data_IF_739319525063
#
_entry.id   IF_739319525063
#
_cell.length_a   1.000
_cell.length_b   1.000
_cell.length_c   1.000
_cell.angle_alpha   90.00
_cell.angle_beta   90.00
_cell.angle_gamma   90.00
#
_symmetry.space_group_name_H-M   'P 1'
#
loop_
_entity.id
_entity.type
_entity.pdbx_description
1 polymer ?
#
# COMPACT_ATOMS: atom_id res chain seq x y z
N UNK A 1 -4.22 -9.05 31.19
CA UNK A 1 -2.55 -8.92 31.39
C UNK A 1 -2.35 -9.53 30.16
N UNK A 2 -2.94 -9.94 28.76
CA UNK A 2 -1.78 -10.60 27.89
C UNK A 2 -2.12 -9.20 26.59
N UNK A 3 -3.33 -8.07 26.78
CA UNK A 3 -2.88 -7.17 25.68
C UNK A 3 -2.03 -6.21 25.92
N UNK A 4 -2.12 -5.41 27.11
CA UNK A 4 -0.90 -4.92 27.51
C UNK A 4 1.03 -5.74 26.95
N UNK A 5 0.85 -7.27 27.15
CA UNK A 5 2.09 -7.44 26.39
C UNK A 5 2.38 -7.64 25.35
N UNK A 6 1.35 -7.99 24.63
CA UNK A 6 0.79 -7.81 22.85
C UNK A 6 1.32 -6.66 22.39
N UNK A 7 0.99 -5.29 23.35
CA UNK A 7 0.85 -3.85 21.98
C UNK A 7 2.36 -3.49 22.78
N UNK A 8 3.25 -4.18 24.03
CA UNK A 8 4.95 -3.58 24.08
C UNK A 8 5.33 -4.45 23.48
N UNK A 9 5.20 -5.82 22.69
CA UNK A 9 6.18 -6.05 21.75
C UNK A 9 5.96 -4.98 20.46
N UNK A 10 4.72 -5.20 20.07
CA UNK A 10 4.66 -4.00 18.91
C UNK A 10 5.61 -2.51 19.41
N UNK A 11 5.65 -2.13 20.14
CA UNK A 11 5.90 -0.72 20.34
C UNK A 11 8.06 -1.12 20.17
N UNK A 12 8.38 -2.30 21.20
CA UNK A 12 9.53 -2.61 20.91
C UNK A 12 10.15 -3.23 19.54
N UNK A 13 9.05 -3.81 18.78
CA UNK A 13 9.53 -3.98 17.30
C UNK A 13 9.83 -2.71 16.57
N UNK A 14 9.08 -1.77 17.13
CA UNK A 14 8.73 -0.55 16.15
C UNK A 14 9.73 0.02 16.47
N UNK A 15 10.27 0.57 17.58
CA UNK A 15 11.39 1.09 18.43
C UNK A 15 12.71 0.28 18.05
N UNK A 16 12.84 -0.78 17.59
CA UNK A 16 13.83 -1.40 16.92
C UNK A 16 14.39 -1.17 15.39
N UNK A 17 13.42 -0.53 15.22
CA UNK A 17 13.18 0.13 13.33
C UNK A 17 13.33 1.46 13.67
N UNK A 18 13.55 2.25 14.53
CA UNK A 18 14.40 3.41 14.86
C UNK A 18 12.97 4.79 15.18
N UNK A 19 11.75 4.29 15.45
CA UNK A 19 10.75 5.17 16.03
C UNK A 19 10.82 5.66 17.41
N UNK A 20 10.85 6.22 18.11
CA UNK A 20 10.90 6.56 19.24
C UNK A 20 9.21 5.75 19.87
N UNK A 21 9.45 5.39 21.25
CA UNK A 21 8.40 4.46 22.14
C UNK A 21 7.40 5.19 22.09
N UNK A 22 7.12 6.52 22.03
CA UNK A 22 5.86 7.57 22.31
C UNK A 22 5.61 7.08 20.43
N UNK A 23 5.86 7.85 19.65
CA UNK A 23 5.53 7.87 18.05
C UNK A 23 4.83 6.14 17.83
N UNK A 24 6.05 4.97 18.65
CA UNK A 24 5.18 3.45 18.01
C UNK A 24 4.20 3.66 18.80
N UNK A 25 3.66 3.64 20.09
CA UNK A 25 2.35 3.87 20.72
C UNK A 25 0.96 5.03 19.84
N UNK A 26 2.01 5.77 19.60
CA UNK A 26 0.79 6.82 18.76
C UNK A 26 0.23 5.73 17.11
N UNK A 27 1.54 5.34 16.70
CA UNK A 27 0.81 4.59 15.53
C UNK A 27 -0.52 3.32 16.05
N UNK A 28 -0.05 2.19 17.28
CA UNK A 28 -0.68 1.52 17.21
C UNK A 28 -2.09 2.02 17.98
N UNK A 29 -1.97 2.78 18.34
CA UNK A 29 -3.18 3.76 19.47
C UNK A 29 -4.21 4.04 17.52
N UNK A 30 -3.83 4.90 16.95
CA UNK A 30 -4.34 5.08 15.52
C UNK A 30 -4.44 3.46 14.49
N UNK A 31 -3.99 2.30 14.46
CA UNK A 31 -4.37 1.50 13.66
C UNK A 31 -3.84 0.16 14.87
N UNK A 32 -4.95 0.08 15.74
CA UNK A 32 -4.96 -1.46 16.72
C UNK A 32 -5.00 -2.47 16.08
N UNK A 33 -4.87 -2.67 14.52
CA UNK A 33 -4.96 -3.88 13.90
C UNK A 33 -3.73 -4.45 13.86
N UNK A 34 -3.38 -3.89 14.12
CA UNK A 34 -1.26 -4.06 14.26
C UNK A 34 -1.05 -5.50 14.95
N UNK A 35 -1.58 -4.75 16.05
CA UNK A 35 -1.80 -6.22 17.31
C UNK A 35 -2.41 -7.95 16.90
N UNK A 36 -3.33 -7.86 16.16
CA UNK A 36 -3.24 -8.94 15.10
C UNK A 36 -2.81 -9.60 14.18
N UNK A 37 -1.67 -9.10 13.89
CA UNK A 37 -0.20 -8.88 12.92
C UNK A 37 0.74 -9.97 13.48
N UNK A 38 1.74 -11.22 13.73
CA UNK A 38 2.69 -11.44 14.95
C UNK A 38 3.80 -9.97 14.27
N UNK A 39 4.44 -10.25 15.80
CA UNK A 39 5.65 -9.34 15.36
C UNK A 39 6.79 -9.41 14.29
N UNK A 40 6.93 -10.73 13.39
CA UNK A 40 7.29 -10.88 12.45
C UNK A 40 6.70 -10.48 11.30
N UNK A 41 5.73 -10.52 11.14
CA UNK A 41 4.86 -9.74 10.41
C UNK A 41 5.01 -8.43 10.17
N UNK A 42 4.60 -7.99 11.31
CA UNK A 42 5.24 -6.29 11.71
C UNK A 42 6.09 -6.08 11.07
N UNK A 43 7.32 -6.64 11.58
CA UNK A 43 8.73 -5.90 11.19
C UNK A 43 8.85 -6.74 10.38
N UNK A 44 8.72 -7.68 8.83
CA UNK A 44 8.56 -7.69 7.32
C UNK A 44 7.51 -6.49 6.49
N UNK A 45 6.73 -6.04 7.49
CA UNK A 45 6.53 -4.40 6.73
C UNK A 45 7.01 -3.41 6.62
N UNK A 46 7.77 -3.36 8.19
CA UNK A 46 8.50 -2.64 8.32
C UNK A 46 10.12 -2.88 7.40
N UNK A 47 10.51 -3.52 7.29
CA UNK A 47 12.00 -3.76 6.50
C UNK A 47 11.72 -3.50 4.96
N UNK A 48 10.18 -3.49 4.26
CA UNK A 48 9.70 -3.62 3.17
C UNK A 48 9.41 -2.15 2.42
N UNK A 49 8.74 -1.71 3.73
CA UNK A 49 9.00 -0.05 3.80
C UNK A 49 10.25 0.78 3.25
N UNK A 50 11.50 0.58 4.49
CA UNK A 50 12.64 0.84 4.19
C UNK A 50 13.21 0.91 3.08
N UNK A 51 13.41 -0.44 2.63
CA UNK A 51 14.25 -1.43 2.10
C UNK A 51 14.15 -1.00 0.34
N UNK A 52 12.58 -1.42 0.09
CA UNK A 52 12.00 -1.99 -1.16
C UNK A 52 11.37 -0.49 -1.58
N UNK A 53 10.32 0.89 -0.75
CA UNK A 53 9.41 1.66 -0.75
C UNK A 53 10.49 2.67 -0.51
N UNK A 54 11.88 2.82 0.23
CA UNK A 54 13.03 4.11 0.38
C UNK A 54 11.93 4.91 1.62
N UNK A 55 11.13 4.44 1.85
CA UNK A 55 10.38 5.20 3.07
C UNK A 55 10.91 5.33 4.25
N UNK A 56 10.82 6.48 5.07
CA UNK A 56 11.40 6.55 5.94
C UNK A 56 10.20 5.81 7.34
N UNK A 57 10.94 5.17 8.16
CA UNK A 57 9.93 4.98 9.08
C UNK A 57 8.83 5.67 10.37
N UNK A 58 9.07 6.96 10.17
CA UNK A 58 8.34 8.32 10.19
C UNK A 58 7.13 7.97 9.51
N UNK A 59 7.32 8.00 8.31
CA UNK A 59 6.07 7.93 7.73
C UNK A 59 4.70 6.59 8.19
N UNK A 60 5.29 6.01 8.87
CA UNK A 60 4.05 5.22 9.31
C UNK A 60 3.22 6.07 10.74
N UNK A 61 3.28 7.08 10.96
CA UNK A 61 2.91 7.76 12.04
C UNK A 61 1.99 8.74 11.18
N UNK A 62 2.05 9.07 10.05
CA UNK A 62 1.45 9.78 8.77
C UNK A 62 0.30 8.97 8.19
N UNK A 63 0.87 7.81 8.32
CA UNK A 63 -0.03 6.30 7.35
C UNK A 63 -0.30 5.37 8.26
N UNK A 64 -0.61 5.14 9.28
CA UNK A 64 -0.48 3.50 10.48
C UNK A 64 -0.88 2.18 10.17
N UNK A 65 -2.19 2.72 8.62
CA UNK A 65 -3.08 2.17 8.08
C UNK A 65 -2.09 0.63 7.32
N UNK A 66 -1.26 1.84 7.12
CA UNK A 66 0.02 0.84 6.53
C UNK A 66 -0.03 -1.32 7.18
N UNK A 67 0.12 -0.56 8.44
CA UNK A 67 0.44 -1.88 9.19
C UNK A 67 -0.99 -2.94 9.96
N UNK A 68 -2.02 -2.14 9.06
CA UNK A 68 -3.19 -2.65 9.47
C UNK A 68 -3.41 -3.67 8.23
N UNK A 69 -3.09 -3.38 7.08
CA UNK A 69 -3.51 -4.19 6.07
C UNK A 69 -2.37 -5.34 5.68
N UNK A 70 -3.20 -6.26 4.63
CA UNK A 70 -2.56 -7.76 4.35
C UNK A 70 -0.98 -6.92 3.75
N UNK A 71 -0.20 -7.94 4.36
CA UNK A 71 1.24 -7.83 3.43
C UNK A 71 1.43 -8.28 1.93
N UNK A 72 1.18 -9.47 2.01
CA UNK A 72 1.20 -10.68 0.59
C UNK A 72 -0.19 -9.63 -0.31
N UNK A 73 -1.12 -9.65 0.35
CA UNK A 73 -2.43 -9.65 -0.74
C UNK A 73 -3.07 -7.89 -1.00
N UNK A 74 -1.99 -6.58 -0.49
CA UNK A 74 -2.29 -5.67 -0.38
C UNK A 74 -0.79 -4.91 -0.83
N UNK A 75 -0.33 -4.83 0.43
CA UNK A 75 1.24 -4.27 0.11
C UNK A 75 2.52 -4.58 -1.12
N UNK A 76 2.25 -6.17 -1.30
CA UNK A 76 3.34 -6.39 -2.51
C UNK A 76 2.28 -6.13 -3.57
N UNK A 77 1.17 -6.59 -3.81
CA UNK A 77 0.99 -6.71 -4.78
C UNK A 77 0.67 -5.70 -5.41
N UNK A 78 0.04 -4.42 -4.34
CA UNK A 78 0.26 -2.95 -5.21
C UNK A 78 1.13 -1.91 -5.81
N UNK A 79 2.52 -2.61 -4.94
CA UNK A 79 3.86 -2.16 -5.12
C UNK A 79 4.64 -2.61 -6.65
N UNK A 80 4.12 -4.18 -6.02
CA UNK A 80 4.60 -4.97 -7.61
C UNK A 80 4.17 -4.38 -9.37
N UNK A 81 3.14 -3.87 -9.13
CA UNK A 81 1.84 -3.25 -10.16
C UNK A 81 2.97 -1.54 -10.00
N UNK A 82 2.74 -0.82 -9.53
CA UNK A 82 3.36 0.06 -8.84
C UNK A 82 5.16 0.44 -10.11
N UNK A 83 6.05 -0.83 -9.47
CA UNK A 83 7.64 -0.82 -9.83
C UNK A 83 7.11 -1.49 -11.74
N UNK A 84 6.52 -1.75 -11.44
CA UNK A 84 6.06 -1.98 -13.43
C UNK A 84 6.06 -1.02 -13.98
N UNK A 85 4.71 -0.16 -13.87
CA UNK A 85 4.60 1.18 -14.37
C UNK A 85 5.75 2.11 -14.07
N UNK A 86 6.57 2.33 -13.20
CA UNK A 86 7.81 2.63 -13.14
C UNK A 86 8.96 2.61 -13.80
N UNK A 87 9.19 1.05 -14.14
CA UNK A 87 10.07 0.76 -15.00
C UNK A 87 9.74 0.97 -16.49
N UNK A 88 8.54 1.40 -16.75
CA UNK A 88 7.88 2.09 -18.09
C UNK A 88 7.85 3.25 -18.24
N UNK A 89 7.74 4.08 -17.44
CA UNK A 89 7.66 5.64 -17.07
C UNK A 89 6.04 5.98 -17.09
N UNK A 90 5.13 4.84 -17.07
CA UNK A 90 3.64 5.44 -16.96
C UNK A 90 3.42 5.79 -16.08
N UNK A 91 4.18 5.92 -14.96
CA UNK A 91 3.88 7.06 -13.68
C UNK A 91 4.86 8.33 -13.69
N UNK A 92 4.43 8.95 -13.73
CA UNK A 92 5.08 10.61 -13.97
C UNK A 92 5.23 10.83 -12.13
N UNK A 93 4.76 10.69 -11.08
CA UNK A 93 4.71 10.97 -10.29
C UNK A 93 5.29 10.21 -8.80
N UNK A 94 5.81 10.68 -7.54
CA UNK A 94 5.64 9.74 -6.67
C UNK A 94 4.93 9.27 -6.18
N UNK A 95 5.03 8.00 -6.01
CA UNK A 95 3.59 6.76 -5.44
C UNK A 95 4.27 6.38 -3.79
N UNK A 96 3.26 7.38 -3.07
CA UNK A 96 3.70 7.36 -1.80
C UNK A 96 2.93 6.45 -1.32
N UNK A 97 3.13 6.14 0.54
CA UNK A 97 2.51 4.71 0.99
C UNK A 97 0.50 5.21 0.67
N UNK A 98 0.80 6.68 1.06
CA UNK A 98 -0.83 7.01 1.09
C UNK A 98 -1.41 6.43 0.08
N UNK A 99 -0.60 6.37 -1.19
CA UNK A 99 -1.35 5.81 -2.54
C UNK A 99 -1.51 4.45 -2.48
N UNK A 100 -0.72 3.89 -1.89
CA UNK A 100 -0.66 2.47 -1.60
C UNK A 100 -1.74 1.84 -1.00
N UNK A 101 -2.30 2.67 0.85
CA UNK A 101 -2.81 2.13 1.30
C UNK A 101 -4.21 2.20 1.09
N UNK A 102 -4.45 3.48 0.95
CA UNK A 102 -5.97 4.16 0.99
C UNK A 102 -6.52 3.22 0.02
N UNK A 103 -6.22 3.54 -1.61
CA UNK A 103 -7.21 2.93 -2.58
C UNK A 103 -7.70 1.67 -2.06
N UNK A 104 -9.43 1.66 -2.52
CA UNK A 104 -9.58 0.23 -2.42
C UNK A 104 -9.41 -0.70 -3.48
N UNK A 105 -9.23 -2.65 -3.15
CA UNK A 105 -8.79 -3.07 -4.41
C UNK A 105 -9.24 -2.57 -5.96
N UNK A 106 -10.75 -2.24 -5.80
CA UNK A 106 -11.34 -1.89 -7.00
C UNK A 106 -11.03 -0.57 -7.51
N UNK A 107 -10.43 0.54 -6.78
CA UNK A 107 -10.30 1.46 -7.08
C UNK A 107 -8.78 1.42 -7.54
N UNK A 108 -8.05 0.79 -7.19
CA UNK A 108 -6.87 0.49 -7.62
C UNK A 108 -6.54 -0.21 -8.31
N UNK A 109 -7.04 -0.93 -8.85
CA UNK A 109 -7.34 -1.67 -10.19
C UNK A 109 -7.67 -1.40 -11.05
N UNK A 110 -8.95 -0.10 -10.98
CA UNK A 110 -9.49 0.86 -12.56
C UNK A 110 -8.29 1.96 -12.62
N UNK A 111 -7.40 2.07 -11.93
CA UNK A 111 -6.33 3.43 -12.28
C UNK A 111 -5.18 2.95 -12.32
N UNK A 112 -4.35 1.90 -11.73
CA UNK A 112 -3.32 1.03 -12.35
C UNK A 112 -3.47 -0.08 -12.95
N UNK A 113 -4.17 -0.98 -12.76
CA UNK A 113 -4.10 -2.26 -13.01
C UNK A 113 -4.87 -2.44 -14.74
N UNK A 114 -6.21 -1.98 -14.66
CA UNK A 114 -7.17 -2.05 -15.94
C UNK A 114 -6.69 -1.10 -17.38
N UNK A 115 -5.84 -0.37 -17.27
CA UNK A 115 -5.86 0.93 -17.66
C UNK A 115 -4.14 -0.32 -18.47
N UNK A 116 -3.60 -1.19 -17.73
CA UNK A 116 -2.21 -1.31 -18.28
C UNK A 116 -2.50 -3.16 -18.28
N UNK A 117 -2.99 -3.75 -19.25
CA UNK A 117 -3.20 -5.26 -19.59
C UNK A 117 -1.71 -5.89 -18.62
N UNK A 118 -0.46 -5.85 -18.98
CA UNK A 118 0.95 -5.93 -18.38
C UNK A 118 0.61 -6.27 -16.99
N UNK A 119 -0.35 -5.29 -16.18
CA UNK A 119 -0.07 -5.24 -14.41
C UNK A 119 -0.88 -6.18 -14.19
N UNK A 120 -2.44 -6.94 -14.90
CA UNK A 120 -3.11 -7.58 -14.68
C UNK A 120 -2.19 -9.02 -14.46
N UNK A 121 -1.85 -9.84 -15.22
CA UNK A 121 -0.71 -10.73 -14.35
C UNK A 121 0.10 -10.66 -13.22
N UNK A 122 0.37 -9.62 -13.07
CA UNK A 122 1.23 -9.09 -11.67
C UNK A 122 -0.05 -9.12 -10.42
N UNK A 123 -0.96 -8.43 -10.55
CA UNK A 123 -2.13 -8.11 -9.80
C UNK A 123 -2.88 -9.26 -10.00
N UNK A 124 -3.18 -10.13 -10.85
CA UNK A 124 -4.30 -11.22 -10.73
C UNK A 124 -3.06 -12.40 -9.68
N UNK A 125 -1.98 -12.67 -9.81
CA UNK A 125 -1.18 -13.30 -9.32
C UNK A 125 -1.47 -13.30 -7.49
N UNK A 126 -1.92 -11.96 -6.58
CA UNK A 126 -2.54 -11.68 -5.83
C UNK A 126 -4.04 -11.76 -5.23
N UNK A 127 -4.64 -11.82 -6.38
CA UNK A 127 -6.11 -12.06 -6.06
C UNK A 127 -6.88 -13.10 -6.33
N UNK A 128 -6.66 -13.91 -5.23
CA UNK A 128 -7.16 -15.57 -5.13
C UNK A 128 -8.79 -15.41 -5.45
N UNK A 129 -9.69 -14.61 -6.17
CA UNK A 129 -10.52 -14.66 -6.85
C UNK A 129 -10.91 -14.31 -8.01
N UNK A 130 -10.89 -14.87 -8.74
CA UNK A 130 -11.48 -14.74 -10.68
C UNK A 130 -12.65 -13.85 -10.86
N UNK A 131 -11.73 -12.60 -11.12
CA UNK A 131 -12.72 -11.54 -11.43
C UNK A 131 -12.67 -11.54 -12.78
N UNK A 132 -13.67 -12.54 -13.64
CA UNK A 132 -13.92 -12.42 -14.76
C UNK A 132 -14.77 -11.02 -14.92
N UNK A 133 -13.48 -9.98 -15.69
CA UNK A 133 -13.85 -8.91 -16.71
C UNK A 133 -14.02 -9.27 -18.14
N UNK A 134 -15.43 -9.31 -18.68
CA UNK A 134 -15.20 -8.78 -20.21
C UNK A 134 -14.32 -8.30 -20.59
N UNK A 135 -13.57 -7.69 -21.33
CA UNK A 135 -12.83 -6.90 -22.35
C UNK A 135 -13.70 -6.26 -23.06
N UNK A 136 -14.59 -5.48 -23.10
CA UNK A 136 -14.44 -4.69 -24.42
C UNK A 136 -14.61 -3.52 -24.67
N UNK A 137 -13.00 -3.33 -25.09
CA UNK A 137 -12.72 -1.60 -25.53
C UNK A 137 -11.21 -1.94 -26.66
N UNK A 138 -11.26 -0.99 -27.59
CA UNK A 138 -10.05 -0.75 -28.29
C UNK A 138 -8.66 -0.93 -27.98
N UNK A 139 -7.56 -2.10 -28.34
CA UNK A 139 -6.41 -1.62 -27.79
C UNK A 139 -5.63 0.29 -28.14
N UNK A 140 -5.37 0.83 -27.51
CA UNK A 140 -4.32 1.73 -27.97
C UNK A 140 -4.81 2.99 -26.92
N UNK A 141 -5.74 3.19 -26.51
CA UNK A 141 -6.56 4.80 -25.92
C UNK A 141 -5.33 4.95 -24.89
N UNK A 142 -4.82 3.72 -23.69
CA UNK A 142 -4.12 4.09 -22.86
C UNK A 142 -3.15 4.74 -23.12
N UNK A 143 -2.45 4.51 -24.24
CA UNK A 143 -0.65 5.45 -24.41
C UNK A 143 -1.01 6.55 -24.16
N UNK A 144 -2.26 7.24 -24.16
CA UNK A 144 -2.22 8.57 -24.07
C UNK A 144 -2.54 9.08 -22.51
N UNK A 145 -2.79 8.10 -21.16
CA UNK A 145 -2.84 8.94 -20.39
C UNK A 145 -2.06 8.32 -19.22
N UNK A 146 -1.22 9.73 -19.75
CA UNK A 146 -0.24 10.04 -18.46
C UNK A 146 -0.84 9.58 -16.93
N UNK A 147 -0.93 9.52 -16.11
CA UNK A 147 -1.24 10.04 -15.01
C UNK A 147 -0.56 10.93 -14.21
N UNK A 148 -1.01 12.28 -14.64
CA UNK A 148 -0.82 13.44 -13.70
C UNK A 148 -1.49 13.95 -12.26
N UNK A 149 -0.94 14.74 -11.44
CA UNK A 149 -1.04 15.12 -9.95
C UNK A 149 -2.68 15.02 -9.94
N UNK A 150 -3.14 16.11 -10.93
CA UNK A 150 -4.30 16.51 -11.16
C UNK A 150 -5.66 15.32 -11.48
N UNK A 151 -5.22 14.24 -12.06
CA UNK A 151 -6.33 13.77 -12.27
C UNK A 151 -6.37 12.78 -10.51
N UNK A 152 -5.44 12.74 -10.02
CA UNK A 152 -5.70 11.77 -8.53
C UNK A 152 -6.27 12.97 -7.55
N UNK A 153 -6.02 14.27 -7.89
CA UNK A 153 -6.68 15.49 -7.32
C UNK A 153 -8.41 15.55 -7.28
N UNK A 154 -8.68 15.56 -8.28
CA UNK A 154 -10.10 15.65 -8.79
C UNK A 154 -10.57 14.32 -8.57
N UNK A 155 -10.47 13.92 -7.60
CA UNK A 155 -11.28 12.67 -7.52
C UNK A 155 -11.10 12.34 -6.05
N UNK A 156 -9.74 12.80 -5.44
CA UNK A 156 -9.60 12.95 -3.57
C UNK A 156 -10.87 14.33 -3.02
N UNK A 157 -11.75 15.06 -3.80
CA UNK A 157 -12.59 16.07 -3.44
C UNK A 157 -13.78 14.87 -2.77
N UNK A 158 -13.71 14.47 -2.45
CA UNK A 158 -14.95 14.00 -1.34
C UNK A 158 -14.63 13.55 -0.33
N UNK A 159 -14.20 13.38 1.41
CA UNK A 159 -14.73 13.19 2.21
C UNK A 159 -14.48 14.17 3.17
N UNK A 160 -15.04 15.10 3.91
CA UNK A 160 -15.09 16.12 5.19
C UNK A 160 -14.88 15.23 6.42
#
# INVERSE_FOLDING_TARGET
MRVCFEVKLRVDCLYGYGLTRTDALKVIWKEPRVICYGVGDVARKVEFLVERMKCSVECLAKVPKYLGVSFEKQIVAKYSVVECLRRKGAIGFEFGLKDLVMPSRLRFYNLYVKPYPECEKIYGRFSGCGVQVKTKHLAGLWKRFKLRKDALLRFKGTEA
#
